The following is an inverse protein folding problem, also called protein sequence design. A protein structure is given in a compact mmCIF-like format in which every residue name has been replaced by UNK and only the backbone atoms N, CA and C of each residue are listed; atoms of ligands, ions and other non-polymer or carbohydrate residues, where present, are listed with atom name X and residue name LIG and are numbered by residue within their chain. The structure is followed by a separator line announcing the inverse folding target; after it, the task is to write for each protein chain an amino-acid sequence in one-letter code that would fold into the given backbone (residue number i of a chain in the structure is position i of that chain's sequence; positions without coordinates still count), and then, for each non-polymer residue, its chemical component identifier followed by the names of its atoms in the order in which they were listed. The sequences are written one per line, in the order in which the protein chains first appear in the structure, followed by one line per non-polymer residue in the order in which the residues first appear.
data_IF_686920458563
#
_entry.id   IF_686920458563
#
_cell.length_a   1.000
_cell.length_b   1.000
_cell.length_c   1.000
_cell.angle_alpha   90.00
_cell.angle_beta   90.00
_cell.angle_gamma   90.00
#
_symmetry.space_group_name_H-M   'P 1'
#
loop_
_entity.id
_entity.type
_entity.pdbx_description
1 polymer ?
#
# COMPACT_ATOMS: atom_id res chain seq x y z
N UNK A 1 8.92 -6.88 -7.52
CA UNK A 1 8.70 -8.36 -7.08
C UNK A 1 7.07 -8.22 -6.79
N UNK A 2 6.12 -8.46 -7.89
CA UNK A 2 4.75 -8.97 -7.32
C UNK A 2 4.20 -10.17 -6.91
N UNK A 3 5.44 -10.58 -6.22
CA UNK A 3 4.86 -11.56 -5.28
C UNK A 3 5.13 -12.07 -3.58
N UNK A 4 5.47 -11.10 -3.36
CA UNK A 4 4.82 -10.94 -1.48
C UNK A 4 3.50 -11.53 -1.53
N UNK A 5 2.82 -11.90 -2.09
CA UNK A 5 1.46 -12.55 -1.84
C UNK A 5 0.73 -12.66 -0.71
N UNK A 6 -0.08 -12.31 0.25
CA UNK A 6 -0.67 -12.53 1.24
C UNK A 6 -0.57 -12.60 2.37
N UNK A 7 1.02 -12.82 2.86
CA UNK A 7 1.57 -13.26 4.50
C UNK A 7 2.55 -11.70 4.80
N UNK A 8 3.60 -11.97 3.89
CA UNK A 8 4.85 -10.93 4.31
C UNK A 8 4.58 -9.23 4.19
N UNK A 9 3.52 -9.23 3.28
CA UNK A 9 2.96 -7.69 2.76
C UNK A 9 2.25 -7.04 3.79
N UNK A 10 1.36 -7.75 4.38
CA UNK A 10 0.25 -7.38 5.21
C UNK A 10 0.98 -7.49 6.80
N UNK A 11 1.72 -8.11 7.19
CA UNK A 11 2.05 -8.11 8.23
C UNK A 11 3.38 -7.13 8.48
N UNK A 12 4.01 -6.88 7.19
CA UNK A 12 5.16 -5.65 7.45
C UNK A 12 4.08 -4.31 7.34
N UNK A 13 3.02 -4.41 6.51
CA UNK A 13 2.53 -3.03 6.79
C UNK A 13 1.94 -2.38 7.83
N UNK A 14 1.44 -4.11 8.92
CA UNK A 14 0.75 -4.32 10.12
C UNK A 14 2.07 -3.73 11.25
N UNK A 15 3.04 -3.59 11.17
CA UNK A 15 3.94 -3.48 11.71
C UNK A 15 4.33 -2.10 11.75
N UNK A 16 4.69 -1.71 10.45
CA UNK A 16 4.45 -0.25 10.41
C UNK A 16 3.64 0.70 10.36
N UNK A 17 2.39 0.35 10.09
CA UNK A 17 1.37 1.05 10.95
C UNK A 17 1.51 1.14 12.43
N UNK A 18 1.49 -0.16 12.98
CA UNK A 18 1.99 -0.09 14.77
C UNK A 18 2.84 0.95 15.12
N UNK A 19 3.92 1.27 14.19
CA UNK A 19 4.53 2.54 14.63
C UNK A 19 4.28 3.68 14.12
N UNK A 20 2.74 3.83 13.74
CA UNK A 20 2.48 5.61 13.37
C UNK A 20 3.04 5.52 11.76
N UNK A 21 4.03 4.65 11.16
CA UNK A 21 4.11 5.01 10.13
C UNK A 21 2.96 5.02 8.78
N UNK A 22 3.03 6.00 7.90
CA UNK A 22 1.90 6.01 6.81
C UNK A 22 2.18 5.13 5.85
N UNK A 23 1.72 3.93 5.30
CA UNK A 23 2.03 2.91 4.52
C UNK A 23 1.56 3.36 2.72
N UNK A 24 1.89 2.99 2.11
CA UNK A 24 1.34 2.70 0.22
C UNK A 24 1.63 1.76 -0.23
N UNK A 25 0.27 0.98 -0.23
CA UNK A 25 0.29 -0.69 -0.79
C UNK A 25 0.10 -0.66 -2.24
N UNK A 26 1.05 -0.80 -2.73
CA UNK A 26 0.78 -0.81 -4.42
C UNK A 26 0.59 -2.13 -4.83
N UNK A 27 -0.46 -2.13 -5.03
CA UNK A 27 -1.48 -3.55 -5.64
C UNK A 27 -1.82 -3.81 -7.19
N UNK A 28 -1.91 -4.98 -7.61
CA UNK A 28 -2.37 -5.09 -8.79
C UNK A 28 -3.74 -5.32 -8.80
N UNK A 29 -4.35 -5.30 -7.93
CA UNK A 29 -5.71 -5.75 -7.32
C UNK A 29 -5.66 -4.88 -6.08
N UNK A 30 -6.90 -3.71 -6.49
CA UNK A 30 -7.03 -2.86 -5.57
C UNK A 30 -8.32 -3.56 -4.84
N UNK A 31 -9.39 -4.35 -4.82
CA UNK A 31 -10.30 -4.95 -3.93
C UNK A 31 -9.35 -6.13 -2.89
N UNK A 32 -8.57 -6.60 -3.27
CA UNK A 32 -7.50 -7.33 -1.94
C UNK A 32 -6.90 -6.39 -1.32
N UNK A 33 -6.41 -5.25 -1.35
CA UNK A 33 -5.59 -4.32 -1.30
C UNK A 33 -6.56 -4.00 -0.13
N UNK A 34 -7.67 -3.11 -0.78
CA UNK A 34 -8.48 -2.75 0.45
C UNK A 34 -9.17 -3.46 1.76
N UNK A 35 -9.30 -5.17 1.03
CA UNK A 35 -9.97 -5.56 2.19
C UNK A 35 -8.75 -5.93 3.68
N UNK A 36 -7.33 -5.54 2.79
CA UNK A 36 -5.83 -5.64 4.17
C UNK A 36 -5.95 -4.94 4.50
N UNK A 37 -6.31 -3.67 4.00
CA UNK A 37 -6.29 -2.39 4.69
C UNK A 37 -7.12 -2.06 5.99
N UNK A 38 -8.46 -2.41 5.60
CA UNK A 38 -9.09 -2.88 6.59
C UNK A 38 -9.08 -3.57 7.84
N UNK A 39 -8.55 -4.61 7.28
CA UNK A 39 -8.04 -5.53 8.32
C UNK A 39 -7.10 -4.85 9.43
N UNK A 40 -6.26 -4.16 8.89
CA UNK A 40 -5.13 -3.49 9.42
C UNK A 40 -5.82 -2.19 10.35
N UNK A 41 -6.98 -1.39 9.06
CA UNK A 41 -7.50 -0.36 10.18
C UNK A 41 -8.40 -0.33 11.69
N UNK A 42 -8.73 -2.10 11.51
CA UNK A 42 -9.62 -2.87 12.55
C UNK A 42 -8.81 -2.99 13.51
N UNK A 43 -7.39 -3.56 13.80
CA UNK A 43 -6.48 -3.51 14.61
C UNK A 43 -5.76 -2.51 15.47
N UNK A 44 -6.07 -1.75 14.49
CA UNK A 44 -4.99 0.06 14.39
C UNK A 44 -5.92 1.18 14.11
N UNK A 45 -6.61 1.59 15.27
CA UNK A 45 -7.48 2.23 14.33
C UNK A 45 -6.69 4.16 14.52
N UNK A 46 -6.79 4.52 13.44
CA UNK A 46 -5.90 5.68 13.25
C UNK A 46 -4.93 5.27 11.83
N UNK A 47 -4.72 3.91 11.69
CA UNK A 47 -3.77 3.71 10.44
C UNK A 47 -3.90 4.64 9.45
N UNK A 48 -2.61 5.12 8.94
CA UNK A 48 -2.71 5.87 7.52
C UNK A 48 -2.43 4.77 6.24
N UNK A 49 -2.86 4.17 6.09
CA UNK A 49 -2.74 3.07 4.72
C UNK A 49 -3.51 3.82 3.70
N UNK A 50 -2.49 3.79 2.46
CA UNK A 50 -3.15 3.75 1.19
C UNK A 50 -3.14 2.89 0.13
N UNK A 51 -4.14 2.67 -0.57
CA UNK A 51 -4.28 1.62 -1.18
C UNK A 51 -3.89 2.07 -2.50
N UNK A 52 -2.95 1.76 -3.66
CA UNK A 52 -2.84 2.04 -4.96
C UNK A 52 -2.81 1.54 -6.24
N UNK A 53 -3.18 1.47 -7.03
CA UNK A 53 -2.92 0.12 -8.25
C UNK A 53 -1.75 0.76 -8.77
N UNK A 54 -1.11 -0.47 -8.71
CA UNK A 54 0.43 -0.71 -9.41
C UNK A 54 0.73 -1.83 -10.49
N UNK A 55 0.53 -1.79 -11.53
CA UNK A 55 1.03 -3.13 -12.30
C UNK A 55 2.70 -2.38 -13.48
N UNK A 56 3.61 -3.10 -12.32
CA UNK A 56 5.18 -2.73 -13.45
C UNK A 56 5.29 -3.58 -14.35
N UNK A 57 4.38 -4.54 -15.37
CA UNK A 57 4.18 -4.68 -16.49
C UNK A 57 3.77 -4.00 -17.53
N UNK A 58 3.27 -2.49 -16.88
CA UNK A 58 2.63 -1.50 -17.71
C UNK A 58 3.76 -0.28 -16.94
N UNK A 59 3.94 0.31 -18.36
CA UNK A 59 4.74 1.75 -17.57
C UNK A 59 3.88 2.79 -17.42
N UNK A 60 2.79 3.17 -18.46
CA UNK A 60 1.30 3.51 -18.04
C UNK A 60 1.02 3.29 -16.74
N UNK A 61 0.88 2.32 -16.11
CA UNK A 61 0.08 1.94 -14.46
C UNK A 61 1.23 2.35 -13.71
N UNK A 62 3.03 2.40 -13.88
CA UNK A 62 3.87 2.98 -13.29
C UNK A 62 3.86 4.71 -13.13
N UNK A 63 2.95 5.11 -14.35
CA UNK A 63 3.33 6.59 -14.76
C UNK A 63 2.03 7.46 -13.49
N UNK A 64 0.82 6.35 -14.03
CA UNK A 64 -0.21 6.82 -13.16
C UNK A 64 -0.04 6.62 -11.97
N UNK A 65 0.57 5.25 -11.20
CA UNK A 65 0.82 5.20 -9.65
C UNK A 65 1.40 6.41 -9.21
N UNK A 66 2.61 6.73 -10.38
CA UNK A 66 3.76 7.79 -9.68
C UNK A 66 2.91 9.49 -9.38
N UNK A 67 2.08 9.65 -10.38
CA UNK A 67 1.15 10.90 -10.23
C UNK A 67 0.28 10.74 -9.20
N UNK A 68 -0.58 9.50 -8.78
CA UNK A 68 -1.46 9.47 -7.92
C UNK A 68 -0.54 9.88 -6.47
N UNK A 69 0.92 9.07 -5.98
CA UNK A 69 1.30 9.14 -5.48
C UNK A 69 2.34 10.55 -5.08
N UNK A 70 2.45 11.24 -5.76
CA UNK A 70 2.81 12.71 -5.77
C UNK A 70 2.02 13.43 -5.10
N UNK A 71 0.52 13.30 -5.71
CA UNK A 71 -1.25 13.50 -5.29
C UNK A 71 -1.06 13.70 -3.81
N UNK A 72 -0.42 12.39 -2.87
CA UNK A 72 -0.87 12.29 -1.73
C UNK A 72 -0.25 13.45 -0.85
N UNK A 73 1.23 13.96 -1.82
CA UNK A 73 2.16 15.05 -1.26
C UNK A 73 2.59 14.71 0.44
N UNK A 74 2.90 13.15 0.57
CA UNK A 74 3.36 12.46 1.36
C UNK A 74 4.70 12.07 1.31
N UNK A 75 5.67 11.97 2.46
CA UNK A 75 7.23 11.00 2.25
C UNK A 75 6.78 10.11 2.14
N UNK A 76 7.31 9.59 1.21
CA UNK A 76 7.31 7.74 0.67
C UNK A 76 8.29 7.42 2.11
N UNK A 77 7.62 6.57 2.95
CA UNK A 77 8.41 5.95 4.20
C UNK A 77 8.90 4.72 3.27
N UNK A 78 7.89 4.01 2.80
CA UNK A 78 8.22 2.48 2.16
C UNK A 78 7.23 2.07 1.26
N UNK A 79 7.57 1.47 0.26
CA UNK A 79 6.67 0.97 -1.04
C UNK A 79 6.33 -0.58 -1.05
N UNK A 80 5.58 -1.00 -0.51
CA UNK A 80 5.43 -2.76 -1.36
C UNK A 80 4.31 -2.98 -2.31
#
# INVERSE_FOLDING_TARGET
AAGASSGIGLETARVMALRGVRVVMAVRNVAAGHRASEAIRAEIPGAGIHVLEMDLSSMDSVRRFATEFEALNLPLNILM
#
